data_IF_397572077070
#
_entry.id   IF_397572077070
#
_cell.length_a   1.000
_cell.length_b   1.000
_cell.length_c   1.000
_cell.angle_alpha   90.00
_cell.angle_beta   90.00
_cell.angle_gamma   90.00
#
_symmetry.space_group_name_H-M   'P 1'
#
loop_
_entity.id
_entity.type
_entity.pdbx_description
1 polymer ?
#
# COMPACT_ATOMS: atom_id res chain seq x y z
N UNK A 1 10.08 -11.27 -8.23
CA UNK A 1 11.20 -9.99 -7.78
C UNK A 1 10.32 -9.20 -8.69
N UNK A 2 10.06 -8.28 -7.90
CA UNK A 2 8.88 -6.71 -8.30
C UNK A 2 9.53 -5.98 -9.65
N UNK A 3 8.73 -5.65 -10.39
CA UNK A 3 8.97 -4.96 -11.69
C UNK A 3 9.81 -3.40 -11.18
N UNK A 4 11.51 -3.62 -11.61
CA UNK A 4 11.83 -2.28 -11.29
C UNK A 4 12.04 -1.00 -12.12
N UNK A 5 11.00 -1.55 -13.29
CA UNK A 5 10.98 -0.65 -14.16
C UNK A 5 9.81 0.77 -14.02
N UNK A 6 9.21 0.65 -12.47
CA UNK A 6 8.09 0.86 -11.78
C UNK A 6 8.93 1.86 -11.19
N UNK A 7 10.08 1.88 -10.98
CA UNK A 7 10.87 3.41 -10.37
C UNK A 7 11.27 4.41 -11.74
N UNK A 8 11.64 3.74 -12.75
CA UNK A 8 11.89 4.78 -13.88
C UNK A 8 10.90 5.40 -14.58
N UNK A 9 9.81 4.61 -14.23
CA UNK A 9 8.56 5.39 -15.40
C UNK A 9 7.59 6.16 -14.20
N UNK A 10 8.09 7.15 -14.96
CA UNK A 10 6.92 8.34 -14.11
C UNK A 10 5.70 8.39 -13.90
N UNK A 11 5.02 8.08 -15.04
CA UNK A 11 3.60 7.42 -15.52
C UNK A 11 3.54 6.69 -15.17
N UNK A 12 3.59 5.37 -14.68
CA UNK A 12 3.35 3.85 -13.91
C UNK A 12 3.28 4.28 -12.90
N UNK A 13 3.95 5.02 -11.88
CA UNK A 13 4.66 5.61 -10.75
C UNK A 13 3.45 6.68 -10.14
N UNK A 14 2.88 7.54 -11.04
CA UNK A 14 1.74 8.65 -10.85
C UNK A 14 0.17 8.13 -10.86
N UNK A 15 0.44 6.94 -11.79
CA UNK A 15 -1.14 6.09 -12.15
C UNK A 15 -1.42 5.04 -11.07
N UNK A 16 -0.17 4.36 -10.52
CA UNK A 16 0.06 3.38 -9.41
C UNK A 16 -0.56 4.50 -8.00
N UNK A 17 -0.14 5.32 -8.29
CA UNK A 17 -0.44 6.51 -6.70
C UNK A 17 -1.81 6.91 -6.46
N UNK A 18 -1.97 6.99 -7.59
CA UNK A 18 -3.55 7.42 -7.85
C UNK A 18 -4.36 6.40 -7.51
N UNK A 19 -4.05 5.10 -7.96
CA UNK A 19 -4.80 3.76 -7.80
C UNK A 19 -5.16 3.96 -6.21
N UNK A 20 -3.85 3.81 -5.76
CA UNK A 20 -3.65 3.41 -4.24
C UNK A 20 -4.63 4.60 -3.18
N UNK A 21 -3.96 5.39 -3.38
CA UNK A 21 -5.26 6.61 -3.02
C UNK A 21 -6.55 6.45 -2.93
N UNK A 22 -6.92 6.39 -4.25
CA UNK A 22 -8.37 5.89 -4.06
C UNK A 22 -8.82 4.26 -4.08
N UNK A 23 -8.40 3.77 -3.40
CA UNK A 23 -8.28 2.05 -3.11
C UNK A 23 -8.25 2.78 -1.22
N UNK A 24 -7.64 3.38 -0.32
CA UNK A 24 -7.65 4.22 0.67
C UNK A 24 -8.66 4.90 1.00
N UNK A 25 -9.20 5.96 0.01
CA UNK A 25 -10.35 6.50 0.38
C UNK A 25 -11.79 5.47 0.81
N UNK A 26 -11.40 4.37 -0.09
CA UNK A 26 -12.61 3.66 0.20
C UNK A 26 -12.86 2.91 1.51
N UNK A 27 -11.71 2.48 1.93
CA UNK A 27 -11.46 1.89 3.06
C UNK A 27 -11.39 2.83 4.42
N UNK A 28 -10.97 3.87 4.06
CA UNK A 28 -10.61 4.79 5.38
C UNK A 28 -11.80 5.03 6.29
N UNK A 29 -13.38 4.43 6.15
CA UNK A 29 -13.93 4.39 7.33
C UNK A 29 -13.83 3.48 7.96
N UNK A 30 -13.51 2.27 7.58
CA UNK A 30 -13.14 1.05 8.41
C UNK A 30 -12.04 0.84 9.03
N UNK A 31 -11.19 1.93 8.84
CA UNK A 31 -9.41 2.55 9.47
C UNK A 31 -9.75 3.04 10.49
N UNK A 32 -11.02 3.46 10.71
CA UNK A 32 -10.91 4.91 11.90
C UNK A 32 -10.89 3.76 13.12
N UNK A 33 -10.05 4.68 14.27
CA UNK A 33 -9.53 3.89 15.45
C UNK A 33 -8.47 3.20 15.51
N UNK A 34 -8.14 2.65 13.94
CA UNK A 34 -6.94 1.72 13.93
C UNK A 34 -5.76 2.43 14.02
N UNK A 35 -4.58 2.00 14.19
CA UNK A 35 -3.12 2.54 14.37
C UNK A 35 -2.33 1.65 13.01
N UNK A 36 -1.48 1.84 12.61
CA UNK A 36 -0.09 1.44 12.32
C UNK A 36 0.10 2.05 11.13
N UNK A 37 -0.01 1.05 10.02
CA UNK A 37 0.27 1.20 8.85
C UNK A 37 -0.16 0.35 7.94
N UNK A 38 -1.47 0.94 7.22
CA UNK A 38 -2.25 -0.09 6.15
C UNK A 38 -1.45 -0.66 4.59
N UNK A 39 -1.20 -1.60 4.48
CA UNK A 39 -0.88 -1.84 3.10
C UNK A 39 -2.13 -2.15 2.33
N UNK A 40 -2.03 -1.98 0.71
CA UNK A 40 -3.04 -1.80 -0.11
C UNK A 40 -2.39 -2.44 -1.29
N UNK A 41 -3.17 -3.31 -1.63
CA UNK A 41 -3.01 -3.69 -3.44
C UNK A 41 -4.10 -3.19 -4.20
N UNK A 42 -3.73 -2.04 -4.90
CA UNK A 42 -4.82 -1.31 -5.77
C UNK A 42 -5.71 -2.04 -6.69
N UNK A 43 -5.62 -2.94 -7.23
CA UNK A 43 -5.96 -3.44 -8.46
C UNK A 43 -7.71 -4.51 -7.60
N UNK A 44 -6.96 -4.69 -6.58
CA UNK A 44 -8.27 -6.01 -6.00
C UNK A 44 -8.69 -4.96 -4.60
N UNK A 45 -7.88 -4.07 -4.39
CA UNK A 45 -8.82 -3.61 -3.07
C UNK A 45 -8.28 -4.26 -1.64
N UNK A 46 -7.82 -5.35 -1.84
CA UNK A 46 -7.23 -6.32 -0.48
C UNK A 46 -6.08 -5.23 0.25
N UNK A 47 -6.13 -5.60 1.73
CA UNK A 47 -6.30 -4.65 2.17
C UNK A 47 -5.63 -5.32 3.73
N UNK A 48 -4.09 -4.61 4.80
CA UNK A 48 -3.85 -5.08 5.93
C UNK A 48 -3.03 -4.23 6.66
N UNK A 49 -3.50 -4.34 7.54
CA UNK A 49 -3.56 -3.29 8.63
C UNK A 49 -2.72 -3.88 9.59
N UNK A 50 -1.28 -3.03 10.14
CA UNK A 50 -0.35 -3.61 10.89
C UNK A 50 0.29 -2.73 11.93
N UNK A 51 0.76 -3.43 13.35
CA UNK A 51 1.03 -2.25 13.97
C UNK A 51 2.95 -1.04 13.34
N UNK A 52 3.60 -1.82 12.39
CA UNK A 52 4.33 -0.95 11.66
C UNK A 52 4.53 -1.73 10.28
N UNK A 53 4.99 -0.70 9.69
CA UNK A 53 5.39 -0.93 8.17
C UNK A 53 5.39 -2.24 8.00
N UNK A 54 6.82 -2.68 8.80
CA UNK A 54 7.60 -4.30 7.92
C UNK A 54 6.13 -5.52 8.80
N UNK A 55 5.53 -5.02 9.52
CA UNK A 55 4.50 -6.15 10.01
C UNK A 55 2.90 -5.95 9.07
N UNK A 56 2.78 -4.44 8.53
CA UNK A 56 1.87 -4.99 7.10
C UNK A 56 2.29 -5.16 5.86
N UNK A 57 3.63 -4.88 5.63
CA UNK A 57 4.37 -5.83 4.75
C UNK A 57 4.24 -7.46 5.19
N UNK A 58 4.39 -8.02 6.25
CA UNK A 58 4.60 -9.55 6.48
C UNK A 58 3.52 -9.63 5.81
N UNK A 59 1.79 -9.26 6.12
CA UNK A 59 0.86 -9.60 6.38
C UNK A 59 0.38 -9.42 4.83
N UNK A 60 0.72 -8.37 3.53
CA UNK A 60 0.94 -8.52 2.80
C UNK A 60 1.58 -9.70 1.72
N UNK A 61 2.84 -10.04 2.13
CA UNK A 61 3.62 -10.74 1.56
C UNK A 61 3.53 -11.95 1.60
N UNK A 62 2.41 -12.84 2.32
CA UNK A 62 1.75 -13.92 2.57
C UNK A 62 1.06 -14.19 0.98
N UNK A 63 0.12 -13.37 0.71
CA UNK A 63 -1.16 -12.83 -0.37
C UNK A 63 -0.09 -12.56 -1.57
N UNK A 64 0.96 -11.72 -1.72
CA UNK A 64 1.03 -10.80 -2.55
C UNK A 64 2.44 -10.79 -2.50
N UNK A 65 3.32 -11.96 -2.50
CA UNK A 65 4.52 -11.81 -2.65
C UNK A 65 5.32 -10.91 -4.31
N UNK A 66 6.31 -10.48 -3.95
CA UNK A 66 7.42 -9.66 -4.91
C UNK A 66 6.46 -8.63 -5.50
N UNK A 67 5.18 -8.15 -4.65
CA UNK A 67 4.25 -7.26 -5.91
C UNK A 67 4.41 -5.78 -5.19
N UNK A 68 4.02 -4.75 -5.83
CA UNK A 68 3.88 -3.48 -5.85
C UNK A 68 2.80 -3.63 -5.17
N UNK A 69 2.76 -2.59 -3.71
CA UNK A 69 1.81 -2.16 -2.74
C UNK A 69 1.38 -0.82 -2.52
N UNK A 70 0.64 -0.19 -1.95
CA UNK A 70 0.72 1.22 -1.58
C UNK A 70 0.03 1.58 -0.01
N UNK A 71 1.24 1.60 0.99
CA UNK A 71 1.73 1.60 1.83
C UNK A 71 1.29 2.72 2.71
N UNK A 72 0.10 3.41 3.62
CA UNK A 72 -0.42 4.46 4.11
C UNK A 72 -0.21 4.50 5.35
N UNK A 73 0.40 5.37 6.38
CA UNK A 73 0.27 5.84 7.89
C UNK A 73 -0.74 6.30 8.25
N UNK A 74 -1.39 5.47 8.99
CA UNK A 74 -3.12 5.81 9.88
C UNK A 74 -2.93 7.45 9.97
N UNK A 75 -1.67 7.88 11.01
CA UNK A 75 -1.47 8.61 11.78
C UNK A 75 -1.03 9.60 10.66
N UNK A 76 -0.66 9.39 9.36
CA UNK A 76 -0.14 10.70 9.01
C UNK A 76 -0.32 10.14 7.17
N UNK A 77 -1.67 10.02 6.43
CA UNK A 77 -1.73 9.53 5.06
C UNK A 77 -0.72 10.21 3.90
N UNK A 78 -0.55 11.04 4.33
CA UNK A 78 0.21 11.88 3.03
C UNK A 78 1.65 11.95 3.37
N UNK A 79 2.12 10.79 4.17
CA UNK A 79 3.42 10.15 4.05
C UNK A 79 3.26 8.77 3.35
N UNK A 80 2.29 8.47 2.66
CA UNK A 80 1.80 7.37 2.00
C UNK A 80 2.88 7.39 0.81
N UNK A 81 3.33 5.92 -0.04
CA UNK A 81 4.29 5.40 -0.68
C UNK A 81 4.07 3.82 -1.02
N UNK A 82 4.09 3.92 -2.38
CA UNK A 82 4.64 2.62 -3.18
C UNK A 82 5.70 2.12 -2.50
N UNK A 83 5.28 0.49 -2.21
CA UNK A 83 6.51 -0.11 -1.94
C UNK A 83 6.26 -1.59 -2.68
N UNK A 84 7.58 -2.14 -3.08
CA UNK A 84 7.21 -3.55 -3.12
C UNK A 84 7.21 -4.51 -1.61
N UNK A 85 6.80 -5.17 -1.93
CA UNK A 85 6.77 -6.32 -0.89
C UNK A 85 7.95 -7.04 -0.81
N UNK A 86 8.44 -7.85 0.53
CA UNK A 86 9.76 -8.08 0.66
C UNK A 86 9.74 -9.19 2.20
#
# INVERSE_FOLDING_TARGET
MADVSMYKDKEKWNAFVAKGKAAFERIRGELVGQQGVVAIEPESGDYFVGATLGKANALAFQKYPDQWLYFVRLDNPDAAMPLPTW
#
